data_IF_452048532996
#
_entry.id   IF_452048532996
#
_cell.length_a   1.000
_cell.length_b   1.000
_cell.length_c   1.000
_cell.angle_alpha   90.00
_cell.angle_beta   90.00
_cell.angle_gamma   90.00
#
_symmetry.space_group_name_H-M   'P 1'
#
loop_
_entity.id
_entity.type
_entity.pdbx_description
1 polymer ?
#
# COMPACT_ATOMS: atom_id res chain seq x y z
N UNK A 1 8.29 -0.43 -13.47
CA UNK A 1 7.16 -0.50 -13.51
C UNK A 1 5.82 -0.81 -14.61
N UNK A 2 6.66 -0.64 -16.14
CA UNK A 2 5.83 -0.75 -16.99
C UNK A 2 5.46 -2.34 -17.02
N UNK A 3 6.33 -3.08 -16.64
CA UNK A 3 5.80 -4.25 -16.24
C UNK A 3 4.89 -4.84 -15.42
N UNK A 4 4.81 -4.21 -14.13
CA UNK A 4 3.88 -4.01 -13.16
C UNK A 4 2.78 -3.96 -13.94
N UNK A 5 2.33 -3.04 -14.02
CA UNK A 5 0.98 -1.66 -14.96
C UNK A 5 0.59 -3.11 -16.11
N UNK A 6 1.83 -3.54 -17.03
CA UNK A 6 1.23 -4.10 -18.20
C UNK A 6 0.44 -5.99 -17.69
N UNK A 7 1.41 -6.43 -16.29
CA UNK A 7 0.51 -7.72 -15.84
C UNK A 7 -0.95 -7.16 -15.04
N UNK A 8 -1.08 -5.87 -14.21
CA UNK A 8 -2.40 -5.26 -14.18
C UNK A 8 -3.16 -5.25 -14.68
N UNK A 9 -3.16 -4.69 -16.28
CA UNK A 9 -3.51 -4.10 -17.03
C UNK A 9 -4.32 -5.46 -17.67
N UNK A 10 -3.52 -6.60 -17.93
CA UNK A 10 -3.67 -7.95 -18.63
C UNK A 10 -4.62 -8.55 -17.72
N UNK A 11 -4.75 -8.33 -16.33
CA UNK A 11 -6.16 -8.57 -15.39
C UNK A 11 -7.10 -7.86 -15.62
N UNK A 12 -8.38 -7.76 -15.87
CA UNK A 12 -9.17 -6.71 -15.75
C UNK A 12 -9.85 -7.20 -14.45
N UNK A 13 -10.40 -7.79 -13.65
CA UNK A 13 -10.29 -8.12 -12.31
C UNK A 13 -9.55 -7.21 -11.58
N UNK A 14 -7.99 -7.69 -11.63
CA UNK A 14 -6.97 -7.16 -10.34
C UNK A 14 -6.85 -5.72 -11.12
N UNK A 15 -6.99 -5.67 -12.04
CA UNK A 15 -7.09 -3.68 -12.60
C UNK A 15 -7.89 -2.71 -11.75
N UNK A 16 -9.16 -2.94 -11.84
CA UNK A 16 -10.53 -2.85 -11.28
C UNK A 16 -10.38 -2.39 -10.17
N UNK A 17 -10.12 -3.74 -9.30
CA UNK A 17 -9.90 -3.93 -7.76
C UNK A 17 -8.87 -2.60 -7.82
N UNK A 18 -7.83 -2.92 -8.30
CA UNK A 18 -6.68 -1.62 -8.03
C UNK A 18 -7.35 -0.14 -8.45
N UNK A 19 -7.33 -0.05 -9.06
CA UNK A 19 -8.61 1.25 -9.73
C UNK A 19 -9.37 1.70 -8.09
N UNK A 20 -9.94 0.90 -8.09
CA UNK A 20 -11.67 1.33 -7.05
C UNK A 20 -11.01 1.41 -5.90
N UNK A 21 -9.63 0.77 -5.24
CA UNK A 21 -8.63 1.02 -4.06
C UNK A 21 -8.24 2.53 -4.22
N UNK A 22 -7.79 2.57 -5.08
CA UNK A 22 -7.14 3.98 -5.11
C UNK A 22 -8.17 5.05 -5.25
N UNK A 23 -8.99 5.03 -5.82
CA UNK A 23 -10.12 5.76 -5.90
C UNK A 23 -10.71 6.06 -4.59
N UNK A 24 -10.78 4.86 -3.65
CA UNK A 24 -12.03 5.07 -2.00
C UNK A 24 -10.63 5.45 -1.19
N UNK A 25 -9.39 5.26 -1.68
CA UNK A 25 -8.34 6.01 -0.68
C UNK A 25 -8.08 7.46 -0.92
N UNK A 26 -8.08 7.67 -2.02
CA UNK A 26 -8.18 9.27 -2.81
C UNK A 26 -9.55 10.30 -2.36
N UNK A 27 -11.10 9.47 -2.27
CA UNK A 27 -11.89 10.40 -2.05
C UNK A 27 -12.45 10.10 -0.53
N UNK A 28 -11.59 9.27 0.30
CA UNK A 28 -11.68 9.04 1.51
C UNK A 28 -10.63 10.57 2.12
N UNK A 29 -9.56 10.48 1.57
CA UNK A 29 -8.58 11.38 2.13
C UNK A 29 -9.14 12.93 1.74
N UNK A 30 -9.94 12.88 1.08
CA UNK A 30 -10.48 14.55 0.27
C UNK A 30 -11.73 14.83 1.48
N UNK A 31 -12.50 13.38 1.70
CA UNK A 31 -13.80 14.04 2.67
C UNK A 31 -13.35 14.19 4.14
N UNK A 32 -12.42 13.50 4.84
CA UNK A 32 -11.19 13.57 5.73
C UNK A 32 -11.07 15.03 5.95
N UNK A 33 -10.60 15.36 4.60
CA UNK A 33 -9.51 17.04 4.93
C UNK A 33 -11.04 18.08 4.74
N UNK A 34 -11.80 18.07 3.94
CA UNK A 34 -12.82 18.64 3.75
C UNK A 34 -13.90 18.84 5.35
N UNK A 35 -14.20 17.90 6.09
CA UNK A 35 -14.22 17.85 7.33
C UNK A 35 -13.47 18.44 8.07
N UNK A 36 -11.88 17.99 8.19
CA UNK A 36 -10.94 18.46 9.24
C UNK A 36 -11.35 19.34 10.09
N UNK A 37 -11.69 20.47 9.43
CA UNK A 37 -12.02 21.42 10.41
C UNK A 37 -13.41 21.97 11.34
N UNK A 38 -14.03 20.91 11.00
CA UNK A 38 -15.22 21.23 11.40
C UNK A 38 -15.96 19.88 12.13
N UNK A 39 -14.63 18.72 12.77
CA UNK A 39 -14.48 17.56 13.68
C UNK A 39 -14.19 17.97 14.88
N UNK A 40 -15.11 17.75 15.86
CA UNK A 40 -14.81 17.69 17.27
C UNK A 40 -13.16 17.85 17.50
N UNK A 41 -12.51 17.99 18.67
CA UNK A 41 -10.97 17.32 19.04
C UNK A 41 -11.03 16.07 19.23
N UNK A 42 -12.09 15.56 20.17
CA UNK A 42 -12.27 14.43 20.64
C UNK A 42 -13.48 13.43 19.53
N UNK A 43 -13.31 12.17 19.08
CA UNK A 43 -13.44 11.68 17.59
C UNK A 43 -14.00 10.01 18.31
N UNK A 44 -14.89 9.37 18.56
CA UNK A 44 -15.34 7.84 18.81
C UNK A 44 -14.18 6.89 17.77
N UNK A 45 -13.35 6.65 17.85
CA UNK A 45 -12.54 6.27 16.87
C UNK A 45 -12.44 4.45 17.36
N UNK A 46 -12.29 4.48 18.62
CA UNK A 46 -11.98 3.07 19.23
C UNK A 46 -13.40 2.12 20.37
N UNK A 47 -14.51 2.10 19.17
CA UNK A 47 -15.77 1.75 19.78
C UNK A 47 -15.47 0.55 20.34
N UNK A 48 -14.55 -0.58 20.45
CA UNK A 48 -14.19 -2.03 20.59
C UNK A 48 -13.30 -1.92 21.56
N UNK A 49 -13.03 -0.54 22.50
CA UNK A 49 -12.02 -0.52 23.75
C UNK A 49 -13.05 -1.16 24.99
N UNK A 50 -12.65 -2.08 25.90
CA UNK A 50 -13.39 -2.23 27.50
C UNK A 50 -13.97 -0.81 27.89
N UNK A 51 -14.77 -1.21 28.65
CA UNK A 51 -15.50 -0.41 29.54
C UNK A 51 -14.29 0.18 30.84
N UNK A 52 -14.34 1.40 30.55
CA UNK A 52 -13.83 2.34 31.61
C UNK A 52 -12.12 2.81 31.23
N UNK A 53 -12.06 2.32 29.72
CA UNK A 53 -10.88 3.07 28.69
C UNK A 53 -11.49 4.25 27.93
N UNK A 54 -10.58 4.81 27.48
CA UNK A 54 -11.17 6.09 26.83
C UNK A 54 -10.88 5.50 25.02
N UNK A 55 -12.42 5.40 25.26
CA UNK A 55 -12.91 5.17 23.55
C UNK A 55 -12.91 6.57 22.63
N UNK A 56 -12.41 8.05 23.00
CA UNK A 56 -12.48 9.09 22.19
C UNK A 56 -10.62 8.91 22.19
N UNK A 57 -10.64 9.07 20.62
CA UNK A 57 -9.10 8.90 20.26
C UNK A 57 -9.31 10.85 19.91
N UNK A 58 -7.94 11.54 19.42
CA UNK A 58 -7.61 12.86 19.55
C UNK A 58 -7.69 12.38 18.02
N UNK A 59 -8.69 14.01 17.30
CA UNK A 59 -9.06 14.09 15.65
C UNK A 59 -7.69 13.42 15.10
N UNK A 60 -6.51 14.05 14.99
CA UNK A 60 -5.47 13.27 14.15
C UNK A 60 -5.23 11.67 13.89
N UNK A 61 -6.14 11.12 15.26
CA UNK A 61 -6.07 9.84 14.82
C UNK A 61 -6.93 9.15 13.61
N UNK A 62 -7.55 9.72 12.62
CA UNK A 62 -8.72 9.60 11.73
C UNK A 62 -7.65 8.94 11.24
N UNK A 63 -6.51 10.06 10.88
CA UNK A 63 -5.13 9.46 9.74
C UNK A 63 -4.71 7.48 9.97
N UNK A 64 -5.36 7.44 11.27
CA UNK A 64 -4.23 6.35 11.62
C UNK A 64 -4.47 4.85 10.25
N UNK A 65 -5.79 5.01 9.55
CA UNK A 65 -5.81 4.05 8.84
C UNK A 65 -5.48 4.61 7.00
N UNK A 66 -5.27 5.31 7.43
CA UNK A 66 -5.16 6.07 6.05
C UNK A 66 -3.08 5.85 5.82
N UNK A 67 -2.80 6.05 7.41
CA UNK A 67 -0.95 5.66 7.30
C UNK A 67 -0.54 4.85 6.98
N UNK A 68 -1.55 3.77 7.91
CA UNK A 68 -1.02 1.90 7.69
C UNK A 68 -1.39 1.19 6.31
N UNK A 69 -2.46 2.04 5.67
CA UNK A 69 -2.43 1.49 4.08
C UNK A 69 -1.55 2.23 2.95
N UNK A 70 -1.16 3.13 3.69
CA UNK A 70 0.26 3.86 2.69
C UNK A 70 1.24 3.35 3.14
N UNK A 71 1.86 2.55 4.39
CA UNK A 71 3.13 2.17 5.19
C UNK A 71 3.09 0.57 4.10
N UNK A 72 1.73 -0.27 4.22
CA UNK A 72 1.77 -1.62 3.93
C UNK A 72 2.12 -1.62 2.28
N UNK A 73 1.35 -0.64 1.74
CA UNK A 73 1.72 -0.74 0.07
C UNK A 73 3.16 -0.23 0.23
N UNK A 74 3.53 1.10 0.32
CA UNK A 74 5.19 1.36 0.32
C UNK A 74 6.06 -0.15 0.79
N UNK A 75 5.80 -0.82 1.81
CA UNK A 75 6.92 -2.13 2.30
C UNK A 75 6.13 -3.00 0.89
N UNK A 76 5.15 -3.32 0.91
CA UNK A 76 4.90 -4.12 -0.54
C UNK A 76 5.95 -4.01 -1.82
N UNK A 77 5.74 -2.59 -1.98
CA UNK A 77 6.49 -1.69 -3.30
C UNK A 77 8.14 -2.40 -3.13
N UNK A 78 8.73 -2.23 -1.77
CA UNK A 78 9.96 -2.44 -1.60
C UNK A 78 10.86 -3.39 -1.64
N UNK A 79 9.55 -4.90 -1.26
CA UNK A 79 9.84 -6.25 -1.12
C UNK A 79 9.92 -6.96 -2.08
N UNK A 80 9.15 -6.18 -2.95
CA UNK A 80 8.94 -6.77 -4.74
C UNK A 80 10.07 -6.20 -5.44
N UNK A 81 10.36 -5.04 -5.35
CA UNK A 81 11.69 -4.09 -5.82
C UNK A 81 13.14 -4.92 -5.66
N UNK A 82 13.18 -5.37 -4.37
CA UNK A 82 14.60 -6.21 -3.66
C UNK A 82 14.39 -7.65 -4.25
N UNK A 83 13.19 -8.16 -4.60
CA UNK A 83 13.30 -9.26 -4.76
C UNK A 83 13.57 -9.21 -6.47
N UNK A 84 13.14 -8.59 -7.54
CA UNK A 84 12.90 -8.42 -8.76
C UNK A 84 14.57 -8.15 -8.78
N UNK A 85 15.29 -7.31 -8.18
CA UNK A 85 16.87 -7.19 -8.10
C UNK A 85 17.49 -8.55 -8.17
N UNK A 86 17.17 -9.13 -7.13
CA UNK A 86 18.32 -10.43 -6.61
C UNK A 86 17.69 -11.00 -7.65
N UNK A 87 16.57 -11.65 -8.77
CA UNK A 87 16.47 -12.26 -9.88
C UNK A 87 17.25 -11.97 -10.85
N UNK A 88 17.26 -10.98 -11.32
CA UNK A 88 18.34 -10.31 -12.11
C UNK A 88 19.57 -10.24 -11.99
N UNK A 89 20.19 -9.86 -10.77
CA UNK A 89 21.62 -10.18 -10.27
C UNK A 89 22.01 -12.04 -10.60
N UNK A 90 21.51 -12.91 -10.42
CA UNK A 90 21.10 -14.16 -10.01
C UNK A 90 21.25 -14.62 -11.31
N UNK A 91 20.24 -13.85 -12.56
CA UNK A 91 20.49 -14.63 -13.98
C UNK A 91 21.54 -14.00 -14.68
N UNK A 92 21.97 -13.07 -14.52
CA UNK A 92 23.18 -12.45 -14.61
C UNK A 92 24.61 -13.29 -14.72
N UNK A 93 24.56 -13.74 -12.86
CA UNK A 93 25.52 -14.50 -12.46
C UNK A 93 25.59 -15.98 -12.86
N UNK A 94 24.37 -16.89 -13.52
CA UNK A 94 24.23 -17.69 -13.78
C UNK A 94 24.32 -17.70 -14.96
N UNK A 95 24.19 -17.26 -16.29
CA UNK A 95 24.55 -16.86 -17.45
C UNK A 95 25.91 -16.67 -17.79
N UNK A 96 26.34 -15.73 -16.84
CA UNK A 96 27.90 -15.91 -17.34
C UNK A 96 29.03 -17.12 -16.84
N UNK A 97 28.15 -18.28 -16.11
CA UNK A 97 28.78 -19.15 -15.20
C UNK A 97 28.98 -20.39 -16.33
N UNK A 98 27.33 -20.31 -17.20
CA UNK A 98 26.82 -21.95 -18.18
C UNK A 98 27.58 -21.75 -19.93
N UNK A 99 27.32 -20.01 -20.18
CA UNK A 99 27.63 -20.26 -21.40
C UNK A 99 29.16 -20.26 -22.02
N UNK A 100 30.08 -19.86 -21.05
CA UNK A 100 31.63 -20.42 -21.22
C UNK A 100 31.99 -22.01 -21.99
N UNK A 101 30.77 -22.98 -21.49
CA UNK A 101 30.92 -24.25 -21.67
C UNK A 101 30.60 -25.06 -22.61
N UNK A 102 29.88 -23.97 -23.69
CA UNK A 102 29.19 -24.54 -25.44
C UNK A 102 29.67 -24.25 -26.19
N UNK A 103 30.89 -23.44 -26.27
CA UNK A 103 32.10 -23.24 -27.15
C UNK A 103 33.29 -23.85 -27.40
#
# INVERSE_FOLDING_TARGET
MKVFFSTLRSDRILYVGFLLSVALIILTTVVILFLYRSLPPFIPLYNQLPWGESRLGTKIEIFIPVFLATLIASFYYTVNAAHDLIWRVFFILFSQHLLPQFW
#
